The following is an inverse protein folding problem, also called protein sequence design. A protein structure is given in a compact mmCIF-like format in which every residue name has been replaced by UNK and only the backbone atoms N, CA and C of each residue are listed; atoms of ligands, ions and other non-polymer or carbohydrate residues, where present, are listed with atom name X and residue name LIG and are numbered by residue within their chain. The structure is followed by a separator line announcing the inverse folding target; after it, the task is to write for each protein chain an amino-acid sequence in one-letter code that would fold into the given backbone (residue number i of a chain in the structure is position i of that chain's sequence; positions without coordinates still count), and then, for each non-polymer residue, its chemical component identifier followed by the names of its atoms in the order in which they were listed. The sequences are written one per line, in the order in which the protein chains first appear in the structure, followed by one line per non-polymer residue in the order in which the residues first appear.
data_IF_594437645046
#
_entry.id   IF_594437645046
#
_cell.length_a   1.000
_cell.length_b   1.000
_cell.length_c   1.000
_cell.angle_alpha   90.00
_cell.angle_beta   90.00
_cell.angle_gamma   90.00
#
_symmetry.space_group_name_H-M   'P 1'
#
loop_
_entity.id
_entity.type
_entity.pdbx_description
1 polymer ?
#
# COMPACT_ATOMS: atom_id res chain seq x y z
N UNK A 1 -59.47 59.97 22.50
CA UNK A 1 -58.01 60.30 21.82
C UNK A 1 -57.56 59.00 21.34
N UNK A 2 -57.63 58.36 20.19
CA UNK A 2 -57.39 57.02 19.61
C UNK A 2 -56.60 56.42 19.16
N UNK A 3 -55.63 55.56 19.41
CA UNK A 3 -54.22 55.60 19.17
C UNK A 3 -54.18 54.26 18.06
N UNK A 4 -54.14 54.43 17.28
CA UNK A 4 -54.03 53.64 15.55
C UNK A 4 -53.10 53.17 15.98
N UNK A 5 -53.08 51.76 16.06
CA UNK A 5 -51.34 50.59 15.94
C UNK A 5 -50.59 50.87 14.39
N UNK A 6 -49.43 51.13 14.54
CA UNK A 6 -48.83 50.94 13.29
C UNK A 6 -49.05 49.24 12.25
N UNK A 7 -49.48 49.16 11.11
CA UNK A 7 -49.33 48.42 10.51
C UNK A 7 -48.01 47.62 10.38
N UNK A 8 -48.88 46.23 10.53
CA UNK A 8 -47.71 45.07 10.73
C UNK A 8 -47.01 44.88 9.26
N UNK A 9 -46.10 44.59 9.09
CA UNK A 9 -44.60 44.10 8.51
C UNK A 9 -45.55 43.88 6.98
N UNK A 10 -44.67 44.82 5.95
CA UNK A 10 -44.04 43.97 4.82
C UNK A 10 -42.90 42.96 4.74
N UNK A 11 -43.89 41.62 4.05
CA UNK A 11 -42.73 40.57 4.70
C UNK A 11 -41.23 40.99 3.20
N UNK A 12 -40.60 41.44 4.06
CA UNK A 12 -39.31 41.04 2.87
C UNK A 12 -39.13 39.84 1.89
N UNK A 13 -40.27 39.43 1.14
CA UNK A 13 -39.27 38.20 0.34
C UNK A 13 -38.11 38.98 -0.20
N UNK A 14 -37.34 37.99 0.03
CA UNK A 14 -35.39 38.15 -0.69
C UNK A 14 -36.08 37.39 -1.90
N UNK A 15 -35.62 38.20 -2.96
CA UNK A 15 -35.34 38.01 -4.45
C UNK A 15 -35.10 36.41 -4.46
N UNK A 16 -35.82 35.55 -4.76
CA UNK A 16 -35.24 34.17 -5.13
C UNK A 16 -33.73 33.88 -5.48
N UNK A 17 -32.60 33.82 -5.36
CA UNK A 17 -31.56 33.76 -6.22
C UNK A 17 -31.74 32.38 -6.79
N UNK A 18 -31.56 33.01 -8.09
CA UNK A 18 -31.43 32.27 -9.35
C UNK A 18 -30.30 31.29 -9.05
N UNK A 19 -30.58 30.23 -9.06
CA UNK A 19 -29.19 29.48 -8.72
C UNK A 19 -28.76 28.70 -10.34
N UNK A 20 -27.82 29.28 -10.87
CA UNK A 20 -27.39 29.15 -12.10
C UNK A 20 -27.79 27.28 -11.87
N UNK A 21 -27.68 27.35 -13.38
CA UNK A 21 -28.03 25.62 -13.39
C UNK A 21 -27.06 24.78 -13.31
N UNK A 22 -26.92 23.97 -12.42
CA UNK A 22 -25.51 23.00 -12.14
C UNK A 22 -25.41 22.57 -13.48
N UNK A 23 -23.42 22.42 -13.81
CA UNK A 23 -23.18 22.26 -15.07
C UNK A 23 -23.44 21.06 -15.23
N UNK A 24 -23.64 20.63 -16.40
CA UNK A 24 -24.02 19.11 -17.26
C UNK A 24 -23.07 18.58 -16.53
N UNK A 25 -23.10 17.33 -15.90
CA UNK A 25 -21.96 16.14 -15.66
C UNK A 25 -21.35 15.68 -16.30
N UNK A 26 -19.87 16.54 -16.93
CA UNK A 26 -18.62 16.31 -17.31
C UNK A 26 -17.94 15.04 -16.66
N UNK A 27 -17.61 14.20 -17.53
CA UNK A 27 -16.57 13.04 -17.34
C UNK A 27 -15.39 13.82 -16.38
N UNK A 28 -14.81 15.54 -16.74
CA UNK A 28 -13.38 15.61 -15.88
C UNK A 28 -14.60 17.12 -14.91
N UNK A 29 -15.28 16.59 -14.38
CA UNK A 29 -16.01 17.11 -13.25
C UNK A 29 -15.27 16.66 -11.83
N UNK A 30 -14.86 17.77 -10.99
CA UNK A 30 -14.21 17.49 -9.77
C UNK A 30 -14.96 16.37 -9.03
N UNK A 31 -14.73 15.45 -8.41
CA UNK A 31 -15.21 13.92 -7.59
C UNK A 31 -16.46 13.43 -8.51
N UNK A 32 -16.65 14.02 -9.83
CA UNK A 32 -17.62 13.23 -10.79
C UNK A 32 -17.76 12.07 -10.54
N UNK A 33 -18.83 11.36 -10.77
CA UNK A 33 -19.43 9.34 -10.74
C UNK A 33 -19.19 9.28 -12.38
N UNK A 34 -18.20 8.30 -12.20
CA UNK A 34 -18.41 7.34 -13.47
C UNK A 34 -19.01 6.50 -13.72
N UNK A 35 -19.78 5.93 -14.73
CA UNK A 35 -20.41 4.56 -14.81
C UNK A 35 -19.51 3.86 -15.02
N UNK A 36 -19.99 2.17 -14.60
CA UNK A 36 -19.63 1.42 -13.80
C UNK A 36 -18.47 0.85 -15.46
N UNK A 37 -19.37 0.40 -16.67
CA UNK A 37 -18.61 0.75 -18.09
C UNK A 37 -17.71 2.03 -18.34
N UNK A 38 -17.68 3.33 -18.09
CA UNK A 38 -16.91 4.16 -18.22
C UNK A 38 -15.42 4.01 -17.61
N UNK A 39 -15.57 3.71 -16.21
CA UNK A 39 -14.68 2.88 -14.96
C UNK A 39 -13.96 2.33 -15.68
N UNK A 40 -14.40 0.64 -15.74
CA UNK A 40 -13.64 -0.72 -16.69
C UNK A 40 -12.83 -0.49 -18.17
N UNK A 41 -13.70 0.94 -18.47
CA UNK A 41 -12.69 1.37 -20.12
C UNK A 41 -11.73 1.89 -19.88
N UNK A 42 -12.10 3.28 -18.71
CA UNK A 42 -10.46 3.48 -18.54
C UNK A 42 -9.54 3.05 -17.86
N UNK A 43 -9.55 2.08 -17.01
CA UNK A 43 -8.94 1.12 -16.68
C UNK A 43 -8.17 0.16 -17.23
N UNK A 44 -8.90 -0.46 -18.49
CA UNK A 44 -8.15 -1.16 -19.37
C UNK A 44 -7.36 -0.10 -20.38
N UNK A 45 -7.94 1.25 -20.80
CA UNK A 45 -7.08 2.00 -21.47
C UNK A 45 -5.45 2.31 -21.03
N UNK A 46 -5.77 2.51 -19.69
CA UNK A 46 -4.65 2.38 -18.44
C UNK A 46 -3.41 1.24 -18.76
N UNK A 47 -4.29 -0.23 -18.62
CA UNK A 47 -3.57 -0.90 -18.26
C UNK A 47 -3.12 -1.23 -20.45
N UNK A 48 -3.80 -1.04 -21.40
CA UNK A 48 -3.51 -1.80 -22.77
C UNK A 48 -2.62 -0.73 -23.41
N UNK A 49 -2.42 0.64 -22.98
CA UNK A 49 -1.57 1.85 -23.32
C UNK A 49 -0.06 1.15 -23.22
N UNK A 50 0.72 1.02 -22.08
CA UNK A 50 2.16 0.68 -21.46
C UNK A 50 2.48 -0.71 -22.18
N UNK A 51 1.54 -1.77 -22.45
CA UNK A 51 1.44 -2.57 -22.86
C UNK A 51 1.43 -2.95 -24.32
N UNK A 52 1.01 -2.32 -25.22
CA UNK A 52 1.01 -2.13 -26.99
C UNK A 52 2.06 -1.26 -26.75
N UNK A 53 2.46 -0.08 -26.19
CA UNK A 53 3.88 1.07 -26.32
C UNK A 53 4.96 -0.36 -26.05
N UNK A 54 4.98 -0.87 -25.21
CA UNK A 54 5.85 -2.38 -25.07
C UNK A 54 6.56 -3.09 -26.11
N UNK A 55 4.83 -3.53 -26.66
CA UNK A 55 4.77 -4.90 -28.23
C UNK A 55 5.32 -4.08 -29.30
N UNK A 56 5.40 -2.44 -29.81
CA UNK A 56 5.49 -1.69 -30.70
C UNK A 56 6.71 -0.96 -30.63
N UNK A 57 7.68 -0.78 -29.34
CA UNK A 57 8.42 -0.31 -29.42
C UNK A 57 9.71 -1.97 -29.88
N UNK A 58 9.06 -2.38 -28.98
CA UNK A 58 9.69 -4.25 -29.20
C UNK A 58 9.92 -4.53 -30.96
N UNK A 59 8.63 -4.55 -31.55
CA UNK A 59 8.42 -4.98 -32.79
C UNK A 59 9.34 -3.68 -33.74
N UNK A 60 9.68 -2.56 -33.36
CA UNK A 60 10.06 -1.58 -34.18
C UNK A 60 11.73 -1.75 -34.64
N UNK A 61 12.14 -2.36 -33.81
CA UNK A 61 13.55 -2.71 -34.32
C UNK A 61 14.72 -1.93 -34.05
N UNK A 62 14.03 -0.69 -33.35
CA UNK A 62 15.13 0.73 -32.67
C UNK A 62 15.95 -0.50 -31.36
N UNK A 63 15.38 -1.29 -30.87
CA UNK A 63 16.38 -2.02 -29.65
C UNK A 63 16.45 -2.90 -30.05
N UNK A 64 17.68 -3.82 -30.01
CA UNK A 64 17.92 -5.39 -29.86
C UNK A 64 16.97 -6.01 -29.39
N UNK A 65 16.40 -6.97 -29.55
CA UNK A 65 15.18 -8.41 -28.81
C UNK A 65 16.01 -8.64 -27.89
N UNK A 66 17.55 -8.91 -27.76
CA UNK A 66 18.25 -9.11 -26.86
C UNK A 66 17.75 -8.13 -25.56
N UNK A 67 18.15 -6.97 -25.93
CA UNK A 67 17.97 -6.12 -24.62
C UNK A 67 16.40 -5.77 -24.16
N UNK A 68 15.18 -5.68 -25.03
CA UNK A 68 13.66 -5.29 -25.08
C UNK A 68 13.13 -6.87 -25.83
N UNK A 69 12.64 -8.14 -25.10
CA UNK A 69 12.03 -8.64 -25.35
C UNK A 69 10.81 -8.39 -25.76
N UNK A 70 9.90 -9.24 -27.04
CA UNK A 70 8.65 -8.50 -27.42
C UNK A 70 7.42 -9.28 -26.13
N UNK A 71 6.21 -9.16 -25.61
CA UNK A 71 5.53 -9.64 -24.73
C UNK A 71 5.47 -11.18 -25.56
N UNK A 72 5.32 -11.73 -26.59
CA UNK A 72 5.31 -13.04 -26.50
C UNK A 72 6.27 -14.16 -26.28
N UNK A 73 7.39 -13.20 -26.18
CA UNK A 73 9.04 -13.60 -25.83
C UNK A 73 8.63 -13.77 -24.26
N UNK A 74 8.40 -13.15 -23.52
CA UNK A 74 8.78 -13.35 -22.36
C UNK A 74 7.57 -13.94 -21.79
N UNK A 75 6.11 -14.35 -22.15
CA UNK A 75 5.25 -15.13 -21.69
C UNK A 75 5.61 -16.38 -22.32
N UNK A 76 6.02 -16.55 -23.50
CA UNK A 76 6.64 -17.67 -23.52
C UNK A 76 7.77 -18.34 -22.90
N UNK A 77 8.40 -17.69 -22.56
CA UNK A 77 9.62 -17.89 -21.19
C UNK A 77 9.04 -18.46 -20.26
N UNK A 78 7.97 -17.08 -19.49
CA UNK A 78 7.66 -17.57 -18.62
C UNK A 78 6.42 -19.31 -18.50
N UNK A 79 6.04 -19.77 -19.44
CA UNK A 79 5.54 -20.79 -19.35
C UNK A 79 6.45 -21.99 -19.77
N UNK A 80 7.32 -21.91 -19.97
CA UNK A 80 8.99 -22.70 -19.97
C UNK A 80 9.56 -22.76 -18.48
N UNK A 81 9.60 -21.70 -18.06
CA UNK A 81 9.75 -21.30 -16.64
C UNK A 81 9.36 -22.14 -15.46
N UNK A 82 7.88 -21.96 -15.75
CA UNK A 82 6.43 -22.64 -14.86
C UNK A 82 6.84 -24.25 -15.06
N UNK A 83 7.20 -24.78 -16.06
CA UNK A 83 6.99 -26.49 -16.67
C UNK A 83 8.09 -26.97 -16.56
N UNK A 84 9.66 -26.51 -16.99
CA UNK A 84 11.13 -27.48 -16.94
C UNK A 84 11.86 -26.58 -15.88
N UNK A 85 11.69 -25.17 -15.37
CA UNK A 85 12.46 -24.62 -14.21
C UNK A 85 11.83 -24.67 -12.81
N UNK A 86 12.05 -24.37 -11.92
CA UNK A 86 11.75 -24.35 -10.54
C UNK A 86 11.02 -23.12 -10.13
N UNK A 87 10.29 -22.35 -11.02
CA UNK A 87 9.49 -21.21 -10.87
C UNK A 87 8.43 -21.50 -9.53
N UNK A 88 8.05 -22.25 -9.29
CA UNK A 88 7.06 -22.60 -8.01
C UNK A 88 7.76 -22.35 -6.98
N UNK A 89 9.30 -23.18 -6.94
CA UNK A 89 10.02 -22.98 -5.99
C UNK A 89 10.62 -22.16 -5.60
N UNK A 90 10.85 -21.35 -6.58
CA UNK A 90 11.16 -20.04 -6.19
C UNK A 90 10.63 -18.84 -5.81
N UNK A 91 8.91 -18.72 -6.31
CA UNK A 91 7.90 -17.65 -6.03
C UNK A 91 7.85 -18.12 -4.41
N UNK A 92 7.57 -19.52 -4.27
CA UNK A 92 7.14 -20.11 -2.84
C UNK A 92 8.37 -19.42 -1.68
N UNK A 93 9.76 -19.66 -1.96
CA UNK A 93 10.18 -19.14 -1.18
C UNK A 93 10.07 -17.63 -1.15
N UNK A 94 10.12 -16.90 -2.14
CA UNK A 94 9.88 -15.50 -2.63
C UNK A 94 8.77 -14.96 -1.15
N UNK A 95 7.81 -15.62 -1.31
CA UNK A 95 6.62 -15.37 -0.74
C UNK A 95 6.47 -15.92 0.53
N UNK A 96 7.34 -17.01 1.22
CA UNK A 96 7.54 -17.17 2.18
C UNK A 96 8.21 -15.69 3.16
N UNK A 97 9.52 -15.22 2.48
CA UNK A 97 10.55 -14.43 2.97
C UNK A 97 9.61 -13.30 3.43
N UNK A 98 8.63 -12.99 2.24
CA UNK A 98 8.12 -11.46 2.45
C UNK A 98 7.12 -11.48 3.37
N UNK A 99 6.20 -12.91 3.66
CA UNK A 99 5.52 -13.05 4.68
C UNK A 99 6.09 -12.96 6.06
N UNK A 100 7.09 -13.93 5.96
CA UNK A 100 7.57 -13.89 7.21
C UNK A 100 8.50 -12.48 7.78
N UNK A 101 9.41 -11.85 7.06
CA UNK A 101 9.62 -10.25 7.47
C UNK A 101 8.60 -9.17 7.43
N UNK A 102 6.91 -9.30 7.06
CA UNK A 102 6.20 -8.39 7.48
C UNK A 102 5.44 -8.86 8.40
N UNK A 103 5.16 -9.53 8.48
CA UNK A 103 4.55 -10.45 9.68
C UNK A 103 5.82 -10.20 10.98
N UNK A 104 6.87 -10.02 10.98
CA UNK A 104 7.34 -9.90 12.29
C UNK A 104 6.93 -8.33 12.26
N UNK A 105 7.36 -6.96 11.52
CA UNK A 105 7.33 -6.02 11.08
C UNK A 105 6.05 -5.37 11.71
N UNK A 106 4.90 -5.84 11.37
CA UNK A 106 3.26 -6.02 11.70
C UNK A 106 3.39 -5.81 13.31
N UNK A 107 4.08 -7.31 13.85
CA UNK A 107 3.93 -7.49 15.27
C UNK A 107 4.17 -6.90 16.31
N UNK A 108 6.12 -6.07 16.15
CA UNK A 108 6.62 -5.28 16.71
C UNK A 108 5.99 -3.77 16.65
N UNK A 109 5.57 -3.34 14.84
CA UNK A 109 4.81 -2.23 14.52
C UNK A 109 3.52 -1.44 15.30
N UNK A 110 2.69 -2.36 15.07
CA UNK A 110 1.61 -2.00 15.65
C UNK A 110 1.12 -2.08 17.09
N UNK A 111 1.91 -2.18 17.69
CA UNK A 111 1.29 -2.14 19.23
C UNK A 111 2.33 -0.99 19.55
N UNK A 112 3.51 -0.84 18.74
CA UNK A 112 4.53 0.07 19.59
C UNK A 112 3.76 1.66 18.75
N UNK A 113 3.74 1.29 17.36
CA UNK A 113 2.80 2.70 17.09
C UNK A 113 1.48 2.84 17.77
N UNK A 114 0.90 1.84 17.84
CA UNK A 114 -0.26 2.20 18.77
C UNK A 114 0.04 3.01 20.22
N UNK A 115 0.69 2.49 21.01
CA UNK A 115 1.95 3.06 21.73
C UNK A 115 2.29 4.93 22.03
N UNK A 116 3.06 4.99 20.92
CA UNK A 116 3.74 6.23 20.13
C UNK A 116 2.15 7.07 19.74
N UNK A 117 1.07 6.55 19.18
CA UNK A 117 0.49 7.41 18.94
C UNK A 117 -0.80 7.52 19.69
N UNK A 118 -0.78 6.81 21.19
CA UNK A 118 -1.73 6.82 22.22
C UNK A 118 -1.02 7.99 23.52
N UNK A 119 0.08 8.13 23.89
CA UNK A 119 1.17 8.59 24.59
C UNK A 119 2.29 9.59 24.25
N UNK A 120 1.67 10.50 24.65
CA UNK A 120 2.56 11.68 24.15
C UNK A 120 4.06 11.30 24.79
N UNK A 121 4.43 11.02 25.92
CA UNK A 121 5.95 10.76 26.80
C UNK A 121 6.51 9.41 25.94
N UNK A 122 6.01 8.86 25.45
CA UNK A 122 6.28 7.22 24.27
C UNK A 122 6.74 7.74 23.36
N UNK A 123 5.95 9.20 22.49
CA UNK A 123 6.22 9.69 20.84
C UNK A 123 7.58 10.27 21.60
N UNK A 124 7.68 11.37 22.47
CA UNK A 124 8.92 12.02 21.93
C UNK A 124 9.82 10.90 22.25
N UNK A 125 9.90 9.80 23.46
CA UNK A 125 10.96 9.10 23.34
C UNK A 125 11.05 8.46 22.01
N UNK A 126 10.62 7.88 21.57
CA UNK A 126 10.51 6.87 20.13
C UNK A 126 10.25 7.18 18.55
N UNK A 127 9.60 8.51 18.45
CA UNK A 127 9.12 8.77 17.36
C UNK A 127 10.37 9.62 16.81
N UNK A 128 11.42 10.40 17.84
CA UNK A 128 12.54 11.00 17.08
C UNK A 128 13.49 9.88 16.64
N UNK A 129 13.78 8.95 17.14
CA UNK A 129 14.83 7.31 17.26
C UNK A 129 14.34 6.78 15.70
N UNK A 130 12.80 6.46 16.03
CA UNK A 130 12.15 6.31 14.93
C UNK A 130 12.04 6.94 13.71
N UNK A 131 12.34 8.25 13.58
CA UNK A 131 12.29 8.84 12.56
C UNK A 131 13.45 8.98 11.94
N UNK A 132 14.70 9.28 12.73
CA UNK A 132 16.03 9.38 12.52
C UNK A 132 16.43 7.48 11.16
N UNK A 133 15.82 6.55 12.12
CA UNK A 133 16.59 5.22 11.23
C UNK A 133 15.31 5.17 9.95
N UNK A 134 14.38 5.56 10.02
CA UNK A 134 13.84 5.42 8.53
C UNK A 134 14.01 5.87 7.88
N UNK A 135 15.15 7.16 7.28
CA UNK A 135 15.74 7.72 6.77
C UNK A 135 17.08 7.31 5.95
N UNK A 136 17.39 6.54 7.14
CA UNK A 136 18.75 5.20 6.60
C UNK A 136 18.30 4.31 5.72
N UNK A 137 18.84 4.20 4.49
CA UNK A 137 18.46 3.44 3.11
C UNK A 137 18.52 1.88 3.87
N UNK A 138 17.56 0.85 4.08
CA UNK A 138 17.77 -0.64 4.06
C UNK A 138 18.44 -0.92 3.36
N UNK A 139 18.83 -0.72 2.21
CA UNK A 139 20.14 -1.72 1.57
C UNK A 139 21.43 -1.34 2.04
N UNK A 140 21.95 -0.21 2.84
CA UNK A 140 22.88 0.37 3.76
C UNK A 140 23.44 -0.13 4.79
N UNK A 141 22.31 -1.42 5.21
CA UNK A 141 22.08 -2.59 6.44
C UNK A 141 22.56 -4.13 5.82
N UNK A 142 22.57 -4.14 4.51
CA UNK A 142 22.90 -5.42 4.59
C UNK A 142 23.93 -6.16 4.45
N UNK A 143 25.32 -5.62 4.53
CA UNK A 143 26.50 -5.76 4.74
C UNK A 143 26.61 -6.24 6.48
N UNK A 144 25.55 -5.63 7.30
CA UNK A 144 25.78 -5.35 8.66
C UNK A 144 25.05 -6.69 9.06
N UNK A 145 24.03 -6.65 7.75
CA UNK A 145 22.91 -8.25 8.26
C UNK A 145 23.37 -9.47 7.90
N UNK A 146 23.75 -9.44 6.78
CA UNK A 146 25.36 -9.99 5.98
C UNK A 146 26.18 -10.97 7.54
N UNK A 147 26.90 -9.51 8.37
CA UNK A 147 28.04 -9.77 9.09
C UNK A 147 26.84 -10.74 10.32
N UNK A 148 25.77 -10.52 10.40
CA UNK A 148 25.26 -11.08 11.61
C UNK A 148 25.03 -11.94 11.87
N UNK A 149 23.82 -12.33 10.51
CA UNK A 149 23.39 -13.40 9.93
C UNK A 149 23.16 -14.25 8.89
N UNK A 150 25.02 -14.14 8.18
CA UNK A 150 25.40 -14.90 7.61
C UNK A 150 24.60 -14.72 5.87
N UNK A 151 24.28 -15.67 5.40
CA UNK A 151 24.12 -15.76 3.80
C UNK A 151 22.53 -16.58 4.22
N UNK A 152 21.97 -16.95 5.11
CA UNK A 152 20.61 -17.77 5.59
C UNK A 152 19.49 -16.98 5.54
N UNK A 153 18.46 -17.78 5.80
CA UNK A 153 16.87 -17.08 5.40
C UNK A 153 16.72 -16.06 6.38
N UNK A 154 17.20 -15.61 7.32
CA UNK A 154 17.09 -14.89 8.35
C UNK A 154 17.68 -13.35 8.00
N UNK A 155 18.64 -13.69 7.35
CA UNK A 155 19.63 -12.31 6.75
C UNK A 155 18.72 -11.39 5.99
N UNK A 156 17.73 -12.65 4.56
CA UNK A 156 17.17 -11.69 3.70
C UNK A 156 15.13 -11.50 4.34
N UNK A 157 15.19 -12.09 5.66
CA UNK A 157 13.77 -11.77 6.60
C UNK A 157 14.15 -10.37 7.39
N UNK A 158 15.75 -10.40 8.19
CA UNK A 158 16.02 -9.16 8.89
C UNK A 158 15.94 -7.76 7.64
N UNK A 159 16.32 -8.25 6.02
CA UNK A 159 16.15 -7.03 5.65
C UNK A 159 14.97 -6.39 4.99
N UNK A 160 13.99 -7.22 5.12
CA UNK A 160 12.82 -7.15 4.69
C UNK A 160 12.04 -6.29 6.17
N UNK A 161 12.16 -6.69 7.08
CA UNK A 161 11.69 -6.18 8.41
C UNK A 161 12.50 -4.75 8.48
N UNK A 162 13.58 -4.81 8.17
CA UNK A 162 14.48 -3.13 8.55
C UNK A 162 13.90 -2.18 7.33
N UNK A 163 13.63 -2.82 6.42
CA UNK A 163 13.03 -1.85 5.21
C UNK A 163 11.52 -1.39 5.57
N UNK A 164 11.05 -2.14 6.35
CA UNK A 164 8.94 -1.82 6.39
C UNK A 164 8.63 -1.73 8.08
N UNK A 165 9.37 -2.25 9.05
CA UNK A 165 9.34 -1.73 10.47
C UNK A 165 9.31 -0.08 10.80
N UNK A 166 10.04 0.02 10.23
CA UNK A 166 10.22 1.86 11.25
C UNK A 166 8.87 2.26 10.69
N UNK A 167 8.98 2.57 9.07
CA UNK A 167 7.61 3.11 9.01
C UNK A 167 6.60 2.81 8.75
N UNK A 168 5.99 1.47 9.12
CA UNK A 168 4.97 1.33 8.96
C UNK A 168 4.81 1.59 11.12
N UNK A 169 6.08 1.54 11.47
CA UNK A 169 5.49 2.11 13.07
C UNK A 169 4.87 3.88 13.32
N UNK A 170 5.42 4.91 12.47
CA UNK A 170 4.96 6.24 12.18
C UNK A 170 2.87 6.15 11.29
N UNK A 171 3.39 5.62 10.44
CA UNK A 171 2.30 5.18 9.73
C UNK A 171 0.85 4.92 10.70
N UNK A 172 1.46 4.01 11.80
CA UNK A 172 0.47 3.44 12.30
C UNK A 172 0.07 3.98 13.52
N UNK A 173 0.77 4.80 14.28
CA UNK A 173 0.56 5.81 15.29
C UNK A 173 0.42 7.42 14.62
N UNK A 174 0.75 7.63 13.24
CA UNK A 174 -0.17 8.95 12.48
C UNK A 174 -1.59 8.70 12.62
N UNK A 175 -2.00 6.93 12.09
CA UNK A 175 -3.72 6.35 12.35
C UNK A 175 -4.64 6.45 13.54
N UNK A 176 -3.31 6.48 14.32
CA UNK A 176 -3.96 6.66 16.04
C UNK A 176 -4.35 8.02 16.40
N UNK A 177 -3.25 9.10 15.90
CA UNK A 177 -3.87 10.47 16.21
C UNK A 177 -5.00 10.98 15.49
N UNK A 178 -5.03 10.18 14.24
CA UNK A 178 -6.55 10.73 13.41
C UNK A 178 -7.54 10.48 13.96
N UNK A 179 -7.84 9.74 15.40
CA UNK A 179 -8.74 9.23 15.70
C UNK A 179 -9.42 10.39 16.45
N UNK A 180 -11.19 10.78 15.88
CA UNK A 180 -11.46 12.48 16.36
C UNK A 180 -11.09 12.01 18.14
N UNK A 181 -11.22 13.33 19.00
CA UNK A 181 -10.73 13.43 20.09
C UNK A 181 -11.97 13.35 20.89
N UNK A 182 -13.16 13.88 20.03
CA UNK A 182 -14.31 13.83 21.11
C UNK A 182 -14.73 12.35 20.72
N UNK A 183 -14.65 11.53 20.22
CA UNK A 183 -14.37 10.03 20.79
C UNK A 183 -14.03 9.75 22.05
N UNK A 184 -12.70 10.11 22.16
CA UNK A 184 -12.26 9.50 23.55
C UNK A 184 -12.98 10.40 24.51
N UNK A 185 -12.78 11.64 24.64
CA UNK A 185 -13.71 12.93 25.55
C UNK A 185 -15.31 11.99 26.13
N UNK A 186 -16.14 11.37 25.17
CA UNK A 186 -17.08 10.74 25.21
C UNK A 186 -16.90 9.62 26.01
N UNK A 187 -16.06 8.44 25.97
CA UNK A 187 -15.91 7.45 27.01
C UNK A 187 -14.87 7.51 27.69
N UNK A 188 -14.75 8.78 28.20
CA UNK A 188 -14.20 9.14 29.35
C UNK A 188 -14.86 10.11 30.39
N UNK A 189 -15.88 10.67 29.97
CA UNK A 189 -17.24 10.92 30.07
C UNK A 189 -18.18 10.39 30.95
N UNK A 190 -18.18 8.96 30.04
CA UNK A 190 -18.82 7.74 30.22
C UNK A 190 -18.14 6.92 31.36
N UNK A 191 -17.04 7.01 32.05
CA UNK A 191 -16.25 6.53 32.98
C UNK A 191 -15.33 5.37 32.54
N UNK A 192 -15.01 5.18 31.45
CA UNK A 192 -13.93 4.52 30.54
C UNK A 192 -12.89 4.87 31.20
N UNK A 193 -12.29 3.69 31.56
CA UNK A 193 -10.51 3.51 31.93
C UNK A 193 -9.43 3.81 30.67
N UNK A 194 -8.76 4.19 31.20
CA UNK A 194 -7.20 4.56 29.85
C UNK A 194 -6.80 3.06 29.46
N UNK A 195 -7.03 1.77 29.70
CA UNK A 195 -7.25 0.47 28.96
C UNK A 195 -8.43 0.21 27.72
N UNK A 196 -9.60 0.74 28.50
CA UNK A 196 -11.09 0.52 28.01
C UNK A 196 -10.89 1.51 26.41
N UNK A 197 -10.73 2.54 27.09
CA UNK A 197 -10.07 3.58 25.75
C UNK A 197 -9.65 3.64 24.73
N UNK A 198 -8.42 2.48 25.35
CA UNK A 198 -7.34 2.03 24.21
C UNK A 198 -7.71 1.20 23.09
N UNK A 199 -8.76 0.27 23.92
CA UNK A 199 -9.14 -1.42 23.28
C UNK A 199 -10.46 -0.70 22.76
N UNK A 200 -11.04 -0.42 23.37
CA UNK A 200 -12.29 -0.13 22.82
C UNK A 200 -12.84 1.01 21.93
N UNK A 201 -11.74 2.21 22.01
CA UNK A 201 -11.96 3.21 20.91
C UNK A 201 -11.12 3.47 20.39
N UNK A 202 -9.94 3.91 20.48
CA UNK A 202 -9.01 4.46 19.53
C UNK A 202 -8.31 3.07 18.97
N UNK A 203 -8.05 1.53 19.13
CA UNK A 203 -7.80 0.77 18.26
C UNK A 203 -9.01 0.52 17.27
N UNK A 204 -10.29 0.68 17.89
CA UNK A 204 -11.42 0.29 16.85
C UNK A 204 -11.62 1.18 15.60
N UNK A 205 -11.20 2.75 16.37
CA UNK A 205 -11.67 3.46 15.12
C UNK A 205 -10.48 3.68 14.20
N UNK A 206 -9.68 3.35 14.81
CA UNK A 206 -8.17 3.36 13.91
C UNK A 206 -7.72 2.05 13.43
N UNK A 207 -8.66 0.41 13.57
CA UNK A 207 -8.31 -0.39 12.49
C UNK A 207 -8.45 -0.20 11.18
N UNK A 208 -9.61 0.36 10.80
CA UNK A 208 -9.78 0.48 9.02
C UNK A 208 -8.47 0.95 8.54
N UNK A 209 -7.90 2.14 9.06
CA UNK A 209 -6.62 3.11 8.52
C UNK A 209 -5.51 2.25 8.52
N UNK A 210 -5.19 1.08 9.56
CA UNK A 210 -4.05 0.56 10.37
C UNK A 210 -4.09 -0.46 9.09
N UNK A 211 -5.42 -1.31 8.64
CA UNK A 211 -5.43 -2.03 7.86
C UNK A 211 -4.93 -1.75 5.97
N UNK A 212 -5.15 -0.34 5.74
CA UNK A 212 -4.64 0.07 4.94
C UNK A 212 -3.59 0.18 4.91
N UNK A 213 -2.67 0.76 6.01
CA UNK A 213 -1.24 0.59 6.42
C UNK A 213 -0.81 -0.02 5.95
N UNK A 214 -1.14 -1.64 6.68
CA UNK A 214 -0.17 -2.98 6.12
C UNK A 214 -0.65 -3.28 4.97
N UNK A 215 -1.70 -2.82 4.17
CA UNK A 215 -1.57 -3.21 2.83
C UNK A 215 -0.48 -2.25 2.18
N UNK A 216 -0.51 -1.09 2.25
CA UNK A 216 0.52 -0.02 1.63
C UNK A 216 2.30 -0.57 2.05
N UNK A 217 2.62 -0.84 3.37
CA UNK A 217 3.56 -1.03 3.66
C UNK A 217 4.26 -2.68 3.04
N UNK A 218 2.88 -3.89 2.39
CA UNK A 218 3.26 -4.95 2.18
C UNK A 218 3.81 -4.81 0.48
N UNK A 219 3.57 -3.58 0.02
CA UNK A 219 3.85 -3.05 -1.30
C UNK A 219 5.69 -3.05 -1.09
N UNK A 220 5.67 -2.70 0.18
CA UNK A 220 7.19 -2.20 0.00
C UNK A 220 8.46 -3.56 0.33
N UNK A 221 7.64 -4.24 1.49
CA UNK A 221 8.00 -5.65 1.45
C UNK A 221 8.82 -6.02 0.05
N UNK A 222 7.77 -6.30 -0.93
CA UNK A 222 8.21 -7.25 -2.27
C UNK A 222 9.22 -6.17 -2.50
N UNK A 223 9.76 -4.76 -2.68
CA UNK A 223 10.24 -4.03 -3.11
C UNK A 223 11.86 -4.72 -2.59
N UNK A 224 11.63 -4.54 -0.83
CA UNK A 224 12.75 -5.37 -0.33
C UNK A 224 13.42 -6.33 -0.07
N UNK A 225 12.25 -7.12 -0.45
CA UNK A 225 12.62 -8.80 -0.79
C UNK A 225 13.66 -8.59 -2.46
N UNK A 226 13.07 -8.01 -3.17
CA UNK A 226 13.99 -8.51 -4.31
C UNK A 226 15.53 -7.62 -4.34
N UNK A 227 15.58 -6.81 -3.32
CA UNK A 227 17.07 -6.11 -2.43
C UNK A 227 17.56 -7.44 -1.99
N UNK A 228 17.04 -7.86 -1.30
CA UNK A 228 17.38 -9.08 -0.16
C UNK A 228 18.09 -10.28 -1.20
N UNK A 229 17.35 -10.59 -2.08
CA UNK A 229 17.31 -11.64 -3.03
C UNK A 229 18.68 -11.49 -4.05
N UNK A 230 19.06 -10.30 -4.26
CA UNK A 230 19.66 -9.84 -5.26
C UNK A 230 21.01 -10.25 -4.83
N UNK A 231 21.53 -9.80 -3.19
CA UNK A 231 22.82 -9.66 -2.99
C UNK A 231 22.79 -10.93 -1.86
N UNK A 232 22.01 -11.69 -1.14
CA UNK A 232 22.36 -12.33 -0.32
C UNK A 232 21.51 -13.82 -0.66
N UNK A 233 21.20 -14.50 -2.00
CA UNK A 233 20.71 -15.67 -2.26
C UNK A 233 21.35 -16.20 -3.15
N UNK A 234 20.74 -17.40 -2.58
CA UNK A 234 20.71 -18.72 -4.12
C UNK A 234 20.06 -18.84 -4.59
N UNK A 235 18.47 -18.66 -4.35
CA UNK A 235 17.11 -19.16 -4.81
C UNK A 235 16.08 -17.86 -4.56
N UNK A 236 14.77 -18.27 -5.29
CA UNK A 236 14.27 -16.77 -5.29
C UNK A 236 13.99 -15.77 -6.11
N UNK A 237 12.73 -15.36 -6.54
CA UNK A 237 12.29 -14.66 -7.82
C UNK A 237 13.56 -13.61 -8.37
N UNK A 238 13.96 -12.98 -7.15
CA UNK A 238 15.25 -12.04 -7.42
C UNK A 238 16.46 -12.83 -7.66
N UNK A 239 16.78 -13.95 -6.83
CA UNK A 239 17.96 -14.22 -7.47
C UNK A 239 17.77 -15.08 -8.56
N UNK A 240 16.84 -15.36 -9.33
CA UNK A 240 16.39 -15.71 -10.79
C UNK A 240 16.81 -14.60 -11.71
N UNK A 241 15.79 -13.35 -11.09
CA UNK A 241 16.41 -12.46 -12.31
C UNK A 241 17.77 -12.02 -12.50
N UNK A 242 18.57 -11.90 -11.15
CA UNK A 242 20.15 -11.89 -10.92
C UNK A 242 21.05 -12.80 -11.99
N UNK A 243 20.83 -13.90 -11.75
CA UNK A 243 21.03 -14.93 -12.52
C UNK A 243 21.01 -14.86 -13.99
N UNK A 244 19.38 -14.32 -14.31
CA UNK A 244 19.27 -13.87 -15.88
C UNK A 244 20.12 -12.90 -16.48
N UNK A 245 20.42 -11.70 -15.70
CA UNK A 245 21.54 -10.80 -15.80
C UNK A 245 22.23 -11.57 -16.11
N UNK A 246 22.92 -11.83 -15.37
CA UNK A 246 25.00 -12.46 -15.88
C UNK A 246 24.65 -13.18 -17.47
N UNK A 247 23.54 -13.69 -17.78
CA UNK A 247 23.23 -14.52 -19.26
C UNK A 247 22.70 -13.83 -20.45
N UNK A 248 22.37 -12.62 -19.75
CA UNK A 248 21.58 -11.92 -21.07
C UNK A 248 20.60 -12.35 -21.01
N UNK A 249 19.64 -13.30 -20.27
CA UNK A 249 18.05 -13.46 -20.80
C UNK A 249 16.87 -12.54 -20.46
N UNK A 250 17.25 -11.66 -21.00
CA UNK A 250 16.19 -10.69 -20.42
C UNK A 250 14.90 -10.66 -20.57
N UNK A 251 14.12 -11.90 -21.16
CA UNK A 251 13.04 -12.31 -21.38
C UNK A 251 12.48 -12.59 -19.90
N UNK A 252 13.58 -13.59 -19.20
CA UNK A 252 13.51 -14.08 -17.83
C UNK A 252 13.42 -12.90 -16.71
N UNK A 253 14.02 -11.97 -17.29
CA UNK A 253 14.13 -10.68 -16.52
C UNK A 253 12.40 -10.33 -16.01
N UNK A 254 12.41 -9.57 -18.02
CA UNK A 254 11.00 -8.87 -17.40
C UNK A 254 10.18 -9.83 -17.05
N UNK A 255 9.83 -11.51 -17.14
CA UNK A 255 9.19 -12.03 -16.76
C UNK A 255 8.97 -12.31 -15.52
N UNK A 256 9.81 -12.69 -14.61
CA UNK A 256 10.21 -11.96 -13.09
C UNK A 256 9.77 -10.80 -12.62
N UNK A 257 9.92 -9.56 -12.94
CA UNK A 257 9.15 -8.66 -13.01
C UNK A 257 7.52 -8.67 -12.88
N UNK A 258 7.93 -8.77 -13.70
CA UNK A 258 5.72 -9.09 -14.50
C UNK A 258 5.28 -9.90 -13.48
N UNK A 259 5.76 -11.43 -12.93
CA UNK A 259 5.33 -11.77 -11.61
C UNK A 259 5.43 -11.38 -10.64
N UNK A 260 6.07 -10.85 -9.89
CA UNK A 260 6.74 -10.43 -8.83
C UNK A 260 5.10 -9.28 -8.92
N UNK A 261 5.19 -8.59 -9.85
CA UNK A 261 3.58 -7.18 -10.11
C UNK A 261 2.53 -8.44 -9.81
N UNK A 262 2.55 -8.71 -10.17
CA UNK A 262 0.87 -9.98 -10.62
C UNK A 262 1.01 -10.47 -9.05
N UNK A 263 1.93 -11.20 -8.23
CA UNK A 263 1.88 -11.81 -7.04
C UNK A 263 1.49 -10.16 -5.91
N UNK A 264 2.45 -9.22 -6.21
CA UNK A 264 1.74 -8.14 -5.46
C UNK A 264 0.44 -7.55 -5.77
N UNK A 265 -0.07 -7.67 -6.98
CA UNK A 265 -1.42 -7.11 -7.00
C UNK A 265 -2.78 -8.14 -6.61
N UNK A 266 -2.39 -9.44 -6.30
CA UNK A 266 -3.04 -10.70 -5.81
C UNK A 266 -2.77 -10.24 -4.36
N UNK A 267 -1.85 -9.96 -3.96
CA UNK A 267 -1.66 -9.57 -2.29
C UNK A 267 -2.71 -8.32 -1.94
N UNK A 268 -2.71 -6.96 -2.65
CA UNK A 268 -3.23 -6.19 -2.48
C UNK A 268 -4.51 -6.33 -2.64
N UNK A 269 -5.04 -7.35 -3.91
CA UNK A 269 -6.61 -7.24 -3.87
C UNK A 269 -7.00 -8.48 -2.32
N UNK A 270 -6.11 -9.20 -2.31
CA UNK A 270 -6.47 -9.75 -0.48
C UNK A 270 -6.55 -8.57 0.50
N UNK A 271 -5.78 -8.09 0.59
CA UNK A 271 -6.08 -6.44 1.70
C UNK A 271 -7.36 -5.97 1.67
N UNK A 272 -7.71 -5.62 0.26
CA UNK A 272 -9.18 -5.22 -0.09
C UNK A 272 -9.92 -5.76 0.39
N UNK A 273 -10.19 -7.33 -0.46
CA UNK A 273 -10.71 -8.03 -0.44
C UNK A 273 -11.52 -8.34 1.71
N UNK A 274 -10.23 -8.56 2.90
CA UNK A 274 -10.32 -8.62 3.47
C UNK A 274 -10.97 -7.05 4.33
N UNK A 275 -10.44 -6.09 3.68
CA UNK A 275 -11.18 -4.59 4.31
C UNK A 275 -12.61 -4.45 3.87
N UNK A 276 -12.77 -5.16 2.87
CA UNK A 276 -14.43 -4.92 2.86
C UNK A 276 -15.22 -6.16 3.47
N UNK A 277 -14.34 -6.89 3.95
CA UNK A 277 -15.43 -8.17 4.87
C UNK A 277 -15.30 -7.68 6.33
N UNK A 278 -14.21 -7.04 7.17
CA UNK A 278 -14.12 -6.51 8.33
C UNK A 278 -14.64 -4.78 9.12
N UNK A 279 -14.85 -4.64 7.65
CA UNK A 279 -15.43 -3.49 7.55
C UNK A 279 -16.28 -2.51 6.75
N UNK A 280 -17.70 -3.58 6.81
CA UNK A 280 -18.92 -3.09 5.60
C UNK A 280 -19.44 -2.27 5.97
N UNK A 281 -19.51 -1.48 7.36
CA UNK A 281 -19.89 -0.09 7.38
C UNK A 281 -19.06 1.16 6.64
N UNK A 282 -18.55 0.88 6.34
CA UNK A 282 -17.39 1.81 5.78
C UNK A 282 -17.71 1.92 3.96
N UNK A 283 -18.18 0.59 3.58
CA UNK A 283 -18.58 0.87 2.36
C UNK A 283 -20.13 1.07 1.83
N UNK A 284 -20.96 1.37 2.71
CA UNK A 284 -22.33 1.35 2.58
C UNK A 284 -23.20 2.60 1.68
N UNK A 285 -21.87 3.99 1.32
CA UNK A 285 -21.97 5.10 1.17
C UNK A 285 -21.47 5.05 -0.41
N UNK A 286 -21.04 4.10 -1.18
CA UNK A 286 -21.25 4.21 -2.48
C UNK A 286 -21.93 3.62 -3.67
#
# INVERSE_FOLDING_TARGET
MSATAPPVGSSFVAPARVLNPLPTPSIWAIAGRLSRLQYWGFAALGLMVPFVAWAALSASGWIDPVFMPGPAAVFRRLATWLMEDDLLADTSISVYRVLAGFALSAALALPIGLLIGAFRPVEALLEPLTDFIRYMPAVAFIPLVMLWFGIEESAKIAIIFIGTFFQMVLMVAENVRLVPTAQIEAAQTMGATRDETIRLVLLQSAKPAILDTLRITMGWAWTYLVVAELVASNSGLGYAILKAQRFLKTDTIFGGILLIGVIGLLMDQAFRWLHRRAFPYMHFKR
#
